data_IF_779956939249
#
_entry.id   IF_779956939249
#
_cell.length_a   1.000
_cell.length_b   1.000
_cell.length_c   1.000
_cell.angle_alpha   90.00
_cell.angle_beta   90.00
_cell.angle_gamma   90.00
#
_symmetry.space_group_name_H-M   'P 1'
#
loop_
_entity.id
_entity.type
_entity.pdbx_description
1 polymer ?
#
# COMPACT_ATOMS: atom_id res chain seq x y z
N UNK A 1 68.36 45.36 -22.49
CA UNK A 1 66.76 45.05 -22.06
C UNK A 1 65.76 44.74 -23.01
N UNK A 2 65.22 43.62 -21.93
CA UNK A 2 64.22 42.88 -22.46
C UNK A 2 63.07 42.49 -21.18
N UNK A 3 62.49 42.62 -20.26
CA UNK A 3 61.14 42.20 -20.22
C UNK A 3 60.01 42.38 -20.60
N UNK A 4 59.28 42.00 -21.44
CA UNK A 4 57.51 42.51 -21.11
C UNK A 4 56.72 41.64 -20.77
N UNK A 5 56.12 41.57 -19.28
CA UNK A 5 55.38 40.81 -18.77
C UNK A 5 54.45 40.77 -19.60
N UNK A 6 53.83 39.56 -20.09
CA UNK A 6 52.29 39.10 -20.45
C UNK A 6 51.58 38.35 -19.32
N UNK A 7 50.20 39.35 -18.62
CA UNK A 7 49.49 39.07 -18.49
C UNK A 7 48.87 37.52 -18.74
N UNK A 8 48.82 36.59 -17.93
CA UNK A 8 48.07 35.90 -18.47
C UNK A 8 46.65 35.93 -18.22
N UNK A 9 46.28 33.93 -18.53
CA UNK A 9 44.58 34.00 -18.98
C UNK A 9 44.10 33.84 -17.64
N UNK A 10 42.42 34.73 -17.37
CA UNK A 10 41.98 34.81 -16.07
C UNK A 10 41.22 33.42 -15.64
N UNK A 11 41.65 32.87 -14.59
CA UNK A 11 40.97 31.13 -14.26
C UNK A 11 39.24 31.46 -14.60
N UNK A 12 38.58 30.93 -15.52
CA UNK A 12 37.71 30.06 -15.66
C UNK A 12 36.85 29.21 -14.24
N UNK A 13 36.41 30.56 -13.43
CA UNK A 13 35.68 30.21 -12.39
C UNK A 13 34.24 29.02 -13.12
N UNK A 14 34.68 27.98 -12.54
CA UNK A 14 33.91 26.64 -12.35
C UNK A 14 33.05 27.20 -11.59
N UNK A 15 31.61 27.29 -12.28
CA UNK A 15 30.33 27.31 -11.45
C UNK A 15 30.49 26.15 -10.28
N UNK A 16 30.40 26.33 -9.09
CA UNK A 16 30.14 24.59 -8.53
C UNK A 16 28.80 24.14 -9.14
N UNK A 17 29.23 22.73 -9.71
CA UNK A 17 28.44 21.69 -10.36
C UNK A 17 27.57 21.48 -9.17
N UNK A 18 26.09 21.88 -9.06
CA UNK A 18 25.52 21.48 -8.03
C UNK A 18 24.87 20.20 -8.15
N UNK A 19 25.93 19.48 -7.41
CA UNK A 19 25.86 18.15 -7.68
C UNK A 19 24.46 17.54 -7.01
N UNK A 20 23.46 17.02 -7.61
CA UNK A 20 22.02 16.97 -7.45
C UNK A 20 22.29 15.90 -6.83
N UNK A 21 21.41 15.85 -5.51
CA UNK A 21 21.73 13.94 -4.19
C UNK A 21 20.69 13.38 -5.47
N UNK A 22 21.37 12.14 -6.26
CA UNK A 22 21.40 11.55 -6.71
C UNK A 22 20.61 10.42 -5.87
N UNK A 23 19.26 9.95 -5.95
CA UNK A 23 17.84 9.45 -5.29
C UNK A 23 19.29 7.56 -5.56
N UNK A 24 19.85 7.94 -4.73
CA UNK A 24 20.72 6.18 -4.39
C UNK A 24 20.04 5.20 -3.91
N UNK A 25 19.11 4.25 -3.95
CA UNK A 25 17.98 3.22 -3.59
C UNK A 25 18.67 2.06 -3.49
N UNK A 26 18.92 1.78 -1.63
CA UNK A 26 19.19 1.23 -1.37
C UNK A 26 18.56 -0.88 -1.95
N UNK A 27 19.46 -1.38 -2.30
CA UNK A 27 18.73 -2.76 -2.79
C UNK A 27 17.78 -3.06 -2.14
N UNK A 28 18.03 -3.33 -1.22
CA UNK A 28 16.95 -4.03 -0.18
C UNK A 28 15.39 -3.18 -0.09
N UNK A 29 15.18 -1.71 -0.34
CA UNK A 29 14.05 -1.97 -1.22
C UNK A 29 13.55 -2.23 -2.09
N UNK A 30 13.75 -3.36 -2.80
CA UNK A 30 13.47 -4.57 -3.45
C UNK A 30 12.26 -5.47 -3.03
N UNK A 31 12.52 -5.88 -1.29
CA UNK A 31 11.70 -6.18 -1.02
C UNK A 31 10.42 -5.44 -0.79
N UNK A 32 10.40 -4.38 -0.55
CA UNK A 32 9.39 -3.04 -0.46
C UNK A 32 8.47 -3.24 -1.54
N UNK A 33 9.24 -3.24 -2.77
CA UNK A 33 8.56 -2.73 -4.22
C UNK A 33 7.96 -4.12 -4.54
N UNK A 34 8.41 -6.01 -4.09
CA UNK A 34 7.69 -6.81 -4.16
C UNK A 34 6.31 -6.79 -3.38
N UNK A 35 6.49 -6.31 -1.89
CA UNK A 35 4.79 -5.93 -1.11
C UNK A 35 4.30 -5.14 -1.97
N UNK A 36 4.61 -3.98 -2.55
CA UNK A 36 3.41 -3.07 -2.92
C UNK A 36 3.01 -3.64 -4.40
N UNK A 37 3.83 -4.67 -5.01
CA UNK A 37 3.43 -5.77 -5.86
C UNK A 37 2.50 -6.66 -5.32
N UNK A 38 2.67 -7.31 -4.56
CA UNK A 38 2.06 -8.30 -3.90
C UNK A 38 0.52 -7.52 -3.25
N UNK A 39 0.57 -6.09 -2.76
CA UNK A 39 -0.76 -5.23 -2.50
C UNK A 39 -1.78 -5.27 -3.91
N UNK A 40 -0.70 -4.77 -4.75
CA UNK A 40 -2.22 -4.38 -6.18
C UNK A 40 -2.32 -6.02 -6.58
N UNK A 41 -1.65 -7.17 -6.68
CA UNK A 41 -2.37 -8.54 -6.64
C UNK A 41 -3.39 -8.79 -5.90
N UNK A 42 -3.26 -8.61 -4.28
CA UNK A 42 -4.18 -8.29 -3.16
C UNK A 42 -5.55 -7.94 -4.18
N UNK A 43 -5.81 -6.63 -4.41
CA UNK A 43 -6.24 -6.27 -4.66
C UNK A 43 -7.58 -6.70 -6.13
N UNK A 44 -6.69 -7.28 -6.86
CA UNK A 44 -7.61 -8.19 -7.70
C UNK A 44 -7.70 -9.37 -7.31
N UNK A 45 -7.03 -10.00 -6.66
CA UNK A 45 -7.55 -11.22 -6.07
C UNK A 45 -9.06 -11.23 -5.55
N UNK A 46 -8.90 -10.39 -4.79
CA UNK A 46 -10.28 -10.06 -3.74
C UNK A 46 -11.48 -9.33 -4.80
N UNK A 47 -10.85 -8.81 -5.45
CA UNK A 47 -12.19 -8.04 -6.90
C UNK A 47 -12.41 -9.20 -7.60
N UNK A 48 -11.41 -10.45 -8.01
CA UNK A 48 -11.74 -11.94 -8.17
C UNK A 48 -13.09 -12.44 -7.12
N UNK A 49 -13.04 -12.49 -6.31
CA UNK A 49 -14.08 -12.80 -5.34
C UNK A 49 -14.94 -12.27 -5.17
N UNK A 50 -15.25 -11.23 -5.58
CA UNK A 50 -16.94 -10.33 -5.48
C UNK A 50 -17.15 -11.05 -6.67
N UNK A 51 -16.37 -10.86 -8.01
CA UNK A 51 -16.62 -11.49 -9.21
C UNK A 51 -17.60 -12.90 -9.44
N UNK A 52 -16.70 -13.46 -8.54
CA UNK A 52 -17.30 -15.29 -8.55
C UNK A 52 -18.54 -15.13 -7.43
N UNK A 53 -18.57 -13.90 -6.31
CA UNK A 53 -19.94 -14.20 -5.52
C UNK A 53 -21.17 -12.88 -6.39
N UNK A 54 -20.87 -12.41 -7.21
CA UNK A 54 -21.99 -11.45 -8.28
C UNK A 54 -22.79 -13.27 -8.70
N UNK A 55 -21.82 -13.84 -9.53
CA UNK A 55 -22.20 -14.89 -10.21
C UNK A 55 -23.09 -16.07 -9.49
N UNK A 56 -22.29 -16.23 -8.11
CA UNK A 56 -22.89 -17.02 -6.64
C UNK A 56 -24.26 -16.88 -6.76
N UNK A 57 -23.97 -15.44 -6.44
CA UNK A 57 -25.87 -14.57 -6.13
C UNK A 57 -26.82 -13.84 -7.04
N UNK A 58 -26.10 -14.18 -8.37
CA UNK A 58 -27.25 -13.26 -9.53
C UNK A 58 -27.37 -11.87 -9.26
N UNK A 59 -26.25 -11.06 -8.39
CA UNK A 59 -25.70 -9.90 -8.68
C UNK A 59 -25.73 -9.23 -9.62
N UNK A 60 -26.44 -8.74 -10.40
CA UNK A 60 -26.09 -7.72 -11.58
C UNK A 60 -25.44 -6.70 -11.31
N UNK A 61 -25.13 -5.67 -12.58
CA UNK A 61 -24.34 -4.79 -12.55
C UNK A 61 -25.12 -3.34 -12.92
N UNK A 62 -25.86 -2.89 -12.18
CA UNK A 62 -24.73 -1.73 -11.00
C UNK A 62 -24.84 -1.50 -10.07
N UNK A 63 -25.29 -2.85 -9.53
CA UNK A 63 -25.85 -2.99 -8.29
C UNK A 63 -24.89 -3.03 -6.84
N UNK A 64 -24.38 -2.56 -6.14
CA UNK A 64 -22.68 -2.40 -5.71
C UNK A 64 -23.19 -3.07 -4.33
N UNK A 65 -24.29 -2.92 -4.13
CA UNK A 65 -24.80 -3.95 -2.72
C UNK A 65 -26.35 -4.43 -2.91
N UNK A 66 -26.21 -5.85 -2.67
CA UNK A 66 -27.70 -6.34 -2.94
C UNK A 66 -28.49 -6.25 -1.69
N UNK A 67 -29.89 -6.45 -1.93
CA UNK A 67 -31.05 -6.70 -1.46
C UNK A 67 -31.18 -8.09 -1.45
N UNK A 68 -32.76 -8.38 -1.53
CA UNK A 68 -33.45 -9.80 -1.10
C UNK A 68 -34.25 -9.66 -2.74
N UNK A 69 -34.10 -8.52 -3.14
CA UNK A 69 -34.82 -8.60 -4.32
C UNK A 69 -33.92 -8.43 -5.85
N UNK A 70 -32.75 -8.33 -5.33
CA UNK A 70 -31.61 -7.91 -5.94
C UNK A 70 -30.68 -9.52 -6.38
N UNK A 71 -30.90 -10.12 -5.09
CA UNK A 71 -30.27 -11.96 -5.12
C UNK A 71 -31.50 -12.58 -6.13
N UNK A 72 -30.65 -13.54 -6.61
CA UNK A 72 -31.48 -14.62 -7.35
C UNK A 72 -32.56 -15.61 -6.52
N UNK A 73 -32.13 -15.65 -5.29
CA UNK A 73 -32.59 -16.66 -4.41
C UNK A 73 -34.13 -16.27 -3.36
N UNK A 74 -34.37 -14.75 -3.84
CA UNK A 74 -35.23 -13.83 -2.88
C UNK A 74 -34.62 -14.05 -0.78
N UNK A 75 -33.82 -14.24 -0.78
CA UNK A 75 -33.14 -14.65 0.76
C UNK A 75 -32.27 -13.40 1.37
N UNK A 76 -32.51 -12.74 2.51
CA UNK A 76 -31.74 -11.67 3.25
C UNK A 76 -30.86 -12.02 3.21
N UNK A 77 -30.41 -13.80 3.51
CA UNK A 77 -29.12 -14.73 3.83
C UNK A 77 -27.67 -14.38 2.73
N UNK A 78 -28.28 -14.94 1.81
CA UNK A 78 -27.34 -14.32 0.77
C UNK A 78 -26.86 -13.36 0.21
N UNK A 79 -28.03 -12.07 -0.06
CA UNK A 79 -27.98 -10.32 0.29
C UNK A 79 -26.49 -10.44 1.10
N UNK A 80 -26.74 -10.63 2.02
CA UNK A 80 -26.07 -9.76 3.21
C UNK A 80 -24.25 -10.77 2.98
N UNK A 81 -24.66 -11.91 2.63
CA UNK A 81 -23.42 -12.39 2.65
C UNK A 81 -22.60 -12.06 0.84
N UNK A 82 -23.20 -11.88 0.23
CA UNK A 82 -22.79 -11.46 -0.78
C UNK A 82 -22.54 -9.57 -0.04
N UNK A 83 -22.50 -8.79 0.36
CA UNK A 83 -22.49 -7.60 0.71
C UNK A 83 -21.54 -7.69 1.54
N UNK A 84 -21.17 -9.11 2.42
CA UNK A 84 -19.47 -9.17 3.54
C UNK A 84 -18.88 -9.23 2.49
N UNK A 85 -18.77 -10.36 1.26
CA UNK A 85 -17.88 -10.12 0.42
C UNK A 85 -17.10 -9.03 -0.09
N UNK A 86 -18.02 -7.80 -0.47
CA UNK A 86 -18.38 -6.81 -1.48
C UNK A 86 -17.97 -6.03 -0.24
N UNK A 87 -17.72 -5.59 1.04
CA UNK A 87 -17.07 -5.08 2.29
C UNK A 87 -15.86 -5.41 2.21
N UNK A 88 -15.68 -6.23 2.39
CA UNK A 88 -14.21 -7.05 2.28
C UNK A 88 -13.29 -6.32 1.80
N UNK A 89 -13.59 -6.47 0.37
CA UNK A 89 -12.91 -5.92 -0.99
C UNK A 89 -12.63 -4.30 -0.73
N UNK A 90 -13.69 -3.58 -0.09
CA UNK A 90 -13.97 -2.47 -0.66
C UNK A 90 -13.15 -1.40 0.83
N UNK A 91 -13.09 -2.51 1.90
CA UNK A 91 -12.46 -2.26 3.17
C UNK A 91 -10.58 -2.35 2.80
N UNK A 92 -10.54 -3.07 1.79
CA UNK A 92 -8.99 -3.51 1.20
C UNK A 92 -8.34 -2.31 0.31
N UNK A 93 -9.61 -1.66 -0.33
CA UNK A 93 -9.86 -0.48 -1.16
C UNK A 93 -9.28 0.61 -0.56
N UNK A 94 -10.13 0.99 0.59
CA UNK A 94 -9.92 2.25 0.96
C UNK A 94 -9.23 2.32 1.85
N UNK A 95 -7.91 1.44 2.26
CA UNK A 95 -6.55 1.80 3.01
C UNK A 95 -5.61 1.83 1.93
N UNK A 96 -5.36 0.49 0.99
CA UNK A 96 -4.92 0.65 0.12
C UNK A 96 -3.40 1.12 -0.61
N UNK A 97 -4.42 2.76 -0.83
CA UNK A 97 -3.32 4.10 -1.38
C UNK A 97 -2.48 4.76 0.15
N UNK A 98 -3.31 4.65 1.30
CA UNK A 98 -2.47 5.07 2.62
C UNK A 98 -1.40 4.03 2.99
N UNK A 99 -1.99 2.62 2.62
CA UNK A 99 -0.79 1.74 3.10
C UNK A 99 0.27 1.60 1.80
N UNK A 100 0.58 1.86 0.79
CA UNK A 100 1.29 1.87 -0.41
C UNK A 100 2.37 3.42 -0.24
N UNK A 101 1.34 4.29 0.06
CA UNK A 101 2.01 5.58 0.06
C UNK A 101 2.95 6.03 1.58
N UNK A 102 2.20 5.42 2.95
CA UNK A 102 3.38 4.48 3.63
C UNK A 102 4.65 3.76 4.05
N UNK A 103 3.69 2.67 2.93
CA UNK A 103 5.02 1.55 3.15
C UNK A 103 6.07 2.04 1.92
N UNK A 104 5.75 3.21 0.55
CA UNK A 104 6.94 3.97 0.36
C UNK A 104 7.89 4.49 1.32
N UNK A 105 7.06 5.76 1.73
CA UNK A 105 7.77 6.12 2.22
C UNK A 105 8.31 5.86 3.39
N UNK A 106 8.27 4.97 3.99
CA UNK A 106 8.84 3.98 5.15
C UNK A 106 9.98 3.54 4.97
N UNK A 107 9.64 2.47 3.72
CA UNK A 107 10.80 1.69 2.97
C UNK A 107 11.70 2.52 2.09
N UNK A 108 11.56 3.96 2.07
CA UNK A 108 12.82 4.80 1.98
C UNK A 108 14.63 4.51 2.39
N UNK A 109 13.88 4.83 3.54
CA UNK A 109 14.68 4.89 5.45
C UNK A 109 15.10 3.33 6.02
N UNK A 110 13.67 2.77 5.83
CA UNK A 110 13.75 1.03 6.73
C UNK A 110 13.14 -0.08 6.28
N UNK A 111 13.75 -0.09 5.06
CA UNK A 111 13.55 -1.24 3.79
C UNK A 111 12.83 -2.51 4.80
N UNK A 112 13.98 -3.10 5.49
CA UNK A 112 14.20 -4.68 6.38
C UNK A 112 12.84 -4.49 7.42
N UNK A 113 12.49 -3.09 8.29
CA UNK A 113 11.08 -2.91 9.13
C UNK A 113 10.21 -3.54 8.16
N UNK A 114 10.17 -1.93 7.09
CA UNK A 114 8.41 -2.05 6.13
C UNK A 114 8.55 -3.23 4.96
N UNK A 115 9.50 -3.94 5.01
CA UNK A 115 8.92 -5.18 4.37
C UNK A 115 8.03 -6.32 4.68
N UNK A 116 8.65 -7.05 5.94
CA UNK A 116 8.43 -7.47 6.35
C UNK A 116 6.61 -7.24 7.78
N UNK A 117 6.43 -6.29 8.21
CA UNK A 117 5.57 -5.30 8.14
C UNK A 117 4.58 -5.26 7.57
N UNK A 118 4.82 -4.82 6.17
CA UNK A 118 3.94 -4.92 4.95
C UNK A 118 3.29 -6.07 4.49
N UNK A 119 3.77 -7.19 4.28
CA UNK A 119 3.62 -8.62 4.44
C UNK A 119 2.36 -9.08 5.03
N UNK A 120 2.79 -8.81 6.60
CA UNK A 120 2.16 -8.86 7.81
C UNK A 120 0.59 -8.09 7.83
N UNK A 121 1.06 -6.99 7.24
CA UNK A 121 -0.47 -6.32 6.55
C UNK A 121 -1.08 -6.79 5.83
N UNK A 122 -0.65 -7.26 4.69
CA UNK A 122 -1.48 -7.78 3.29
C UNK A 122 -1.97 -9.05 3.44
N UNK A 123 -1.24 -9.95 4.77
CA UNK A 123 -1.70 -11.16 5.27
C UNK A 123 -3.34 -11.29 6.10
N UNK A 124 -3.14 -9.85 6.88
CA UNK A 124 -3.72 -9.92 7.68
C UNK A 124 -5.70 -9.39 6.86
N UNK A 125 -5.48 -8.57 5.97
CA UNK A 125 -6.17 -7.88 5.13
C UNK A 125 -6.73 -8.79 4.61
N UNK A 126 -6.38 -10.28 3.47
CA UNK A 126 -7.02 -11.05 3.34
C UNK A 126 -7.65 -11.73 4.37
N UNK A 127 -7.07 -12.20 5.56
CA UNK A 127 -7.54 -12.50 6.78
C UNK A 127 -8.85 -12.13 6.72
N UNK A 128 -8.88 -10.68 7.18
CA UNK A 128 -10.02 -10.07 7.04
C UNK A 128 -11.10 -10.59 6.28
N UNK A 129 -11.19 -10.07 5.17
CA UNK A 129 -12.05 -10.09 3.69
C UNK A 129 -12.58 -11.72 3.72
N UNK A 130 -11.85 -12.63 4.32
CA UNK A 130 -11.65 -13.97 4.25
C UNK A 130 -12.98 -13.91 5.20
N UNK A 131 -12.41 -13.59 7.07
CA UNK A 131 -13.24 -13.63 8.08
C UNK A 131 -14.61 -13.12 7.42
N UNK A 132 -15.00 -11.98 7.09
CA UNK A 132 -16.23 -11.01 6.84
C UNK A 132 -17.02 -12.05 5.66
N UNK A 133 -16.24 -12.64 4.82
CA UNK A 133 -16.85 -13.69 3.93
C UNK A 133 -17.61 -14.84 4.52
N UNK A 134 -16.70 -15.32 5.78
CA UNK A 134 -17.27 -16.53 6.22
C UNK A 134 -18.28 -16.39 7.22
N UNK A 135 -17.83 -15.73 8.41
CA UNK A 135 -18.67 -15.21 9.36
C UNK A 135 -19.16 -13.77 9.76
N UNK A 136 -19.71 -13.66 8.62
CA UNK A 136 -20.39 -11.82 8.57
C UNK A 136 -19.71 -10.42 9.17
N UNK A 137 -19.88 -9.91 9.60
CA UNK A 137 -19.58 -8.75 10.12
C UNK A 137 -18.62 -8.60 11.70
N UNK A 138 -19.10 -9.72 12.14
CA UNK A 138 -18.04 -10.47 13.50
C UNK A 138 -17.05 -11.15 13.11
N UNK A 139 -16.84 -11.85 11.82
CA UNK A 139 -15.67 -12.06 11.70
C UNK A 139 -14.07 -11.28 11.46
N UNK A 140 -14.86 -10.38 10.97
CA UNK A 140 -13.89 -9.49 10.02
C UNK A 140 -12.15 -8.89 11.20
N UNK A 141 -12.23 -9.35 12.45
CA UNK A 141 -11.00 -9.14 13.41
C UNK A 141 -10.87 -10.34 13.79
N UNK A 142 -11.20 -12.07 13.50
CA UNK A 142 -10.49 -13.03 13.93
C UNK A 142 -9.16 -13.17 13.70
N UNK A 143 -8.45 -13.06 12.49
CA UNK A 143 -7.29 -12.86 11.65
C UNK A 143 -7.51 -11.14 11.21
N UNK A 144 -8.26 -10.23 10.92
CA UNK A 144 -7.67 -9.50 10.69
C UNK A 144 -6.87 -7.99 11.54
N UNK A 145 -7.34 -8.40 12.77
CA UNK A 145 -6.71 -7.57 13.65
C UNK A 145 -5.00 -7.91 13.94
N UNK A 146 -4.35 -8.48 13.22
CA UNK A 146 -2.58 -9.04 13.32
C UNK A 146 -2.45 -7.84 12.82
N UNK A 147 -3.03 -6.82 11.80
CA UNK A 147 -2.86 -5.98 10.86
C UNK A 147 -2.35 -4.76 11.64
N UNK A 148 -2.91 -4.44 12.58
CA UNK A 148 -2.62 -3.10 13.15
C UNK A 148 -1.85 -3.12 13.72
N UNK A 149 -0.93 -3.77 14.44
CA UNK A 149 0.25 -3.60 15.12
C UNK A 149 1.50 -3.11 13.73
N UNK A 150 1.37 -3.98 12.76
CA UNK A 150 1.92 -3.58 11.09
C UNK A 150 2.20 -2.24 10.39
N UNK A 151 0.47 -2.02 10.70
CA UNK A 151 0.38 -0.30 10.04
C UNK A 151 0.79 0.45 11.21
N UNK A 152 1.08 0.67 12.55
CA UNK A 152 1.86 1.65 13.25
C UNK A 152 3.37 1.24 13.25
N UNK A 153 3.86 0.25 12.99
CA UNK A 153 5.38 -0.01 12.63
C UNK A 153 5.49 0.51 11.45
N UNK A 154 5.09 0.83 10.46
CA UNK A 154 4.98 1.30 8.96
C UNK A 154 4.67 2.71 8.95
N UNK A 155 3.83 3.22 10.07
CA UNK A 155 3.39 4.45 9.89
C UNK A 155 4.57 5.37 10.88
N UNK A 156 5.37 4.50 12.10
CA UNK A 156 6.27 4.92 12.85
C UNK A 156 7.51 5.06 11.94
N UNK A 157 7.77 4.44 10.83
CA UNK A 157 9.00 4.12 10.19
C UNK A 157 8.67 5.41 8.91
N UNK A 158 7.35 5.71 8.68
CA UNK A 158 7.72 6.73 7.43
C UNK A 158 7.23 8.26 8.33
N UNK A 159 7.00 8.18 9.62
CA UNK A 159 7.29 9.28 10.74
C UNK A 159 8.91 10.06 10.88
N UNK A 160 9.81 8.71 11.11
CA UNK A 160 11.21 8.92 10.68
C UNK A 160 11.75 9.21 9.97
N UNK A 161 10.87 8.73 8.69
CA UNK A 161 11.57 9.40 7.11
C UNK A 161 11.46 10.79 7.31
N UNK A 162 10.51 11.07 7.68
CA UNK A 162 9.80 12.69 7.40
C UNK A 162 10.61 13.27 8.48
N UNK A 163 10.83 12.71 9.68
CA UNK A 163 11.54 13.68 10.75
C UNK A 163 13.48 13.77 10.46
N UNK A 164 13.73 13.11 9.82
CA UNK A 164 14.86 12.60 9.31
C UNK A 164 15.10 13.91 8.20
N UNK A 165 14.45 13.98 7.42
CA UNK A 165 14.30 14.52 6.18
C UNK A 165 14.15 16.43 6.47
N UNK A 166 13.37 16.33 7.34
CA UNK A 166 13.16 17.75 7.96
C UNK A 166 14.72 17.85 9.21
N UNK A 167 15.69 17.28 9.70
CA UNK A 167 16.62 17.00 10.33
C UNK A 167 16.56 17.32 11.85
N UNK A 168 15.13 16.63 12.25
CA UNK A 168 14.86 16.42 13.65
C UNK A 168 15.75 15.33 14.20
N UNK A 169 16.18 14.61 13.42
CA UNK A 169 16.43 12.76 14.01
C UNK A 169 18.21 13.46 12.94
#
# INVERSE_FOLDING_TARGET
GHVAAACGPSPCTRTPERIMPALNIDPEFGYVAFVLVGAGLTGFVLGGKVGAARKKYGVEYPNMYATKDTVKSGKQEDATAFNCVQRGHQHYLEWLPTFNVLTLLGGLQHPLIVAPAGLLWVAAQLGYAHGYATHGPKGRNTIGRIGYPAIIVILGCAGSFAARTLGFL
#
